data_IF_319418785811
#
_entry.id   IF_319418785811
#
_cell.length_a   1.000
_cell.length_b   1.000
_cell.length_c   1.000
_cell.angle_alpha   90.00
_cell.angle_beta   90.00
_cell.angle_gamma   90.00
#
_symmetry.space_group_name_H-M   'P 1'
#
loop_
_entity.id
_entity.type
_entity.pdbx_description
1 polymer ?
#
# COMPACT_ATOMS: atom_id res chain seq x y z
N UNK A 1 -1.63 -45.35 -10.74
CA UNK A 1 -0.84 -43.68 -10.60
C UNK A 1 -1.64 -43.37 -9.72
N UNK A 2 -0.84 -42.76 -8.87
CA UNK A 2 -1.56 -42.48 -7.04
C UNK A 2 -1.96 -40.52 -7.50
N UNK A 3 -3.05 -40.36 -7.09
CA UNK A 3 -3.81 -38.86 -7.32
C UNK A 3 -3.30 -38.01 -6.67
N UNK A 4 -3.37 -36.78 -6.84
CA UNK A 4 -2.59 -36.11 -6.16
C UNK A 4 -3.20 -35.65 -4.88
N UNK A 5 -4.89 -35.84 -5.15
CA UNK A 5 -5.57 -36.27 -3.77
C UNK A 5 -5.43 -37.66 -2.66
N UNK A 6 -4.79 -38.55 -3.51
CA UNK A 6 -4.20 -39.80 -2.58
C UNK A 6 -3.22 -39.43 -1.83
N UNK A 7 -1.92 -38.88 -2.53
CA UNK A 7 -0.82 -38.46 -1.82
C UNK A 7 -1.07 -37.29 -0.55
N UNK A 8 -2.57 -36.05 -1.04
CA UNK A 8 -2.72 -35.35 0.02
C UNK A 8 -3.61 -36.11 1.05
N UNK A 9 -4.47 -37.04 1.01
CA UNK A 9 -4.99 -37.99 2.29
C UNK A 9 -3.99 -38.56 2.99
N UNK A 10 -2.99 -39.30 1.93
CA UNK A 10 -1.75 -39.79 3.08
C UNK A 10 -0.43 -38.42 3.83
N UNK A 11 -0.63 -37.78 3.19
CA UNK A 11 -0.41 -36.78 4.32
C UNK A 11 -1.13 -36.16 5.10
N UNK A 12 -2.13 -35.69 5.18
CA UNK A 12 -3.19 -35.35 6.15
C UNK A 12 -3.63 -36.60 7.60
N UNK A 13 -3.15 -37.74 7.02
CA UNK A 13 -3.32 -39.27 7.78
C UNK A 13 -2.24 -39.32 8.96
N UNK A 14 -1.60 -38.64 8.61
CA UNK A 14 0.09 -38.80 9.44
C UNK A 14 -0.44 -37.96 10.89
N UNK A 15 -0.09 -38.90 12.22
CA UNK A 15 -0.40 -38.58 13.52
C UNK A 15 0.04 -37.06 13.68
N UNK A 16 1.31 -36.45 13.33
CA UNK A 16 1.89 -35.53 13.78
C UNK A 16 1.16 -34.21 13.01
N UNK A 17 0.63 -34.71 11.81
CA UNK A 17 0.19 -33.11 11.12
C UNK A 17 -1.00 -32.80 11.63
N UNK A 18 -2.05 -33.66 11.97
CA UNK A 18 -3.42 -33.66 12.68
C UNK A 18 -2.82 -33.07 14.01
N UNK A 19 -2.01 -33.11 14.75
CA UNK A 19 -2.00 -32.51 16.03
C UNK A 19 -1.33 -31.05 15.40
N UNK A 20 -0.58 -30.85 14.71
CA UNK A 20 -0.33 -29.36 14.46
C UNK A 20 -1.46 -29.08 14.09
N UNK A 21 -2.40 -29.25 13.24
CA UNK A 21 -3.50 -28.69 12.60
C UNK A 21 -4.56 -28.61 13.81
N UNK A 22 -4.85 -29.34 14.28
CA UNK A 22 -5.62 -29.31 15.80
C UNK A 22 -5.17 -28.11 16.71
N UNK A 23 -3.87 -28.05 17.31
CA UNK A 23 -3.15 -27.14 18.16
C UNK A 23 -3.70 -25.58 16.94
N UNK A 24 -3.28 -26.17 15.84
CA UNK A 24 -3.18 -24.49 15.16
C UNK A 24 -4.86 -23.72 15.44
N UNK A 25 -5.79 -24.71 15.15
CA UNK A 25 -7.11 -24.64 15.61
C UNK A 25 -7.74 -24.31 16.42
N UNK A 26 -7.25 -24.69 17.74
CA UNK A 26 -7.40 -24.37 18.87
C UNK A 26 -6.70 -22.56 19.20
N UNK A 27 -5.69 -22.50 19.03
CA UNK A 27 -5.10 -21.37 18.65
C UNK A 27 -5.78 -20.27 18.25
N UNK A 28 -6.34 -20.41 16.84
CA UNK A 28 -6.87 -19.32 16.12
C UNK A 28 -8.28 -19.00 17.07
N UNK A 29 -9.10 -20.35 17.54
CA UNK A 29 -10.14 -20.11 18.29
C UNK A 29 -9.80 -19.55 19.72
N UNK A 30 -8.63 -19.34 20.08
CA UNK A 30 -8.39 -18.55 21.59
C UNK A 30 -7.70 -17.21 21.29
N UNK A 31 -7.75 -16.68 19.78
CA UNK A 31 -7.60 -15.02 19.48
C UNK A 31 -8.64 -14.16 19.58
N UNK A 32 -8.46 -13.11 20.57
CA UNK A 32 -8.93 -12.37 20.51
C UNK A 32 -9.66 -11.67 19.26
N UNK A 33 -8.41 -10.85 18.45
CA UNK A 33 -8.69 -10.02 17.68
C UNK A 33 -9.74 -11.04 16.02
N UNK A 34 -9.04 -12.17 16.05
CA UNK A 34 -9.92 -12.97 15.28
C UNK A 34 -11.50 -13.48 15.99
N UNK A 35 -11.84 -13.68 17.09
CA UNK A 35 -13.41 -13.30 17.71
C UNK A 35 -13.83 -12.47 17.59
N UNK A 36 -13.21 -11.31 17.93
CA UNK A 36 -13.53 -9.58 17.56
C UNK A 36 -14.32 -9.96 16.19
N UNK A 37 -13.52 -10.16 15.24
CA UNK A 37 -13.54 -9.80 13.52
C UNK A 37 -14.82 -10.66 13.39
N UNK A 38 -14.81 -12.10 14.02
CA UNK A 38 -15.77 -13.40 14.10
C UNK A 38 -17.45 -12.90 14.45
N UNK A 39 -17.20 -12.32 15.81
CA UNK A 39 -18.37 -11.44 16.02
C UNK A 39 -19.16 -10.27 15.87
N UNK A 40 -18.40 -9.31 15.09
CA UNK A 40 -19.10 -8.12 14.24
C UNK A 40 -19.16 -8.64 12.72
N UNK A 41 -19.02 -9.85 12.16
CA UNK A 41 -19.38 -10.19 11.07
C UNK A 41 -20.26 -11.73 11.25
N UNK A 42 -20.71 -11.72 12.58
CA UNK A 42 -21.55 -12.89 12.41
C UNK A 42 -22.70 -13.48 11.77
N UNK A 43 -23.49 -12.01 11.21
CA UNK A 43 -24.66 -12.49 10.26
C UNK A 43 -24.37 -12.22 8.88
N UNK A 44 -22.69 -12.38 8.49
CA UNK A 44 -22.08 -13.08 7.18
C UNK A 44 -21.56 -14.12 6.71
N UNK A 45 -21.18 -14.60 7.92
CA UNK A 45 -19.71 -15.70 7.68
C UNK A 45 -21.17 -17.00 8.53
N UNK A 46 -20.82 -18.03 7.88
CA UNK A 46 -21.10 -19.30 7.98
C UNK A 46 -20.09 -20.38 8.43
N UNK A 47 -20.59 -21.45 9.27
CA UNK A 47 -19.71 -22.35 9.89
C UNK A 47 -18.83 -23.02 9.14
N UNK A 48 -19.01 -23.01 7.47
CA UNK A 48 -18.15 -23.58 6.45
C UNK A 48 -17.38 -22.58 6.16
N UNK A 49 -17.44 -21.30 5.94
CA UNK A 49 -16.65 -20.32 5.92
C UNK A 49 -15.63 -20.43 7.08
N UNK A 50 -15.50 -20.42 7.85
CA UNK A 50 -14.61 -20.37 8.69
C UNK A 50 -13.99 -21.18 9.07
N UNK A 51 -14.34 -22.48 8.31
CA UNK A 51 -13.45 -23.82 8.52
C UNK A 51 -13.11 -23.91 7.53
N UNK A 52 -13.26 -23.23 6.44
CA UNK A 52 -12.24 -23.23 4.73
C UNK A 52 -11.20 -22.09 4.81
N UNK A 53 -11.38 -21.10 6.07
CA UNK A 53 -10.80 -19.96 6.22
C UNK A 53 -9.66 -20.29 7.00
N UNK A 54 -9.60 -21.28 7.78
CA UNK A 54 -8.72 -21.72 9.14
C UNK A 54 -7.30 -21.21 8.83
N UNK A 55 -6.65 -21.86 7.49
CA UNK A 55 -5.21 -21.42 7.10
C UNK A 55 -4.75 -19.51 7.15
N UNK A 56 -5.96 -19.03 6.49
CA UNK A 56 -5.88 -17.85 6.58
C UNK A 56 -5.90 -17.34 8.11
N UNK A 57 -7.11 -17.23 8.62
CA UNK A 57 -7.24 -17.01 10.09
C UNK A 57 -5.48 -17.18 11.08
N UNK A 58 -4.92 -18.57 10.74
CA UNK A 58 -4.19 -18.39 11.44
C UNK A 58 -2.24 -18.08 10.74
N UNK A 59 -2.64 -17.88 9.36
CA UNK A 59 -1.37 -16.92 8.92
C UNK A 59 -1.69 -15.16 9.90
N UNK A 60 -2.99 -14.86 9.27
CA UNK A 60 -3.18 -13.34 10.32
C UNK A 60 -2.57 -13.26 11.66
N UNK A 61 -2.82 -14.07 12.77
CA UNK A 61 -2.78 -14.85 14.09
C UNK A 61 -1.27 -14.60 13.86
N UNK A 62 -0.10 -15.28 13.12
CA UNK A 62 1.13 -15.67 13.29
C UNK A 62 1.83 -13.92 13.08
N UNK A 63 1.69 -13.48 11.80
CA UNK A 63 1.48 -12.28 11.31
C UNK A 63 1.44 -10.83 12.71
N UNK A 64 0.34 -11.20 13.12
CA UNK A 64 0.21 -9.77 14.18
C UNK A 64 1.20 -10.51 15.57
N UNK A 65 1.08 -11.27 16.04
CA UNK A 65 1.94 -12.00 16.74
C UNK A 65 3.79 -11.58 16.23
N UNK A 66 4.05 -11.59 15.64
CA UNK A 66 5.09 -11.42 15.04
C UNK A 66 5.45 -10.13 15.19
N UNK A 67 4.43 -9.09 14.94
CA UNK A 67 4.74 -7.95 14.65
C UNK A 67 4.63 -7.32 15.70
N UNK A 68 3.60 -7.62 16.92
CA UNK A 68 3.57 -7.51 18.49
C UNK A 68 5.12 -8.00 19.13
N UNK A 69 5.66 -9.00 18.81
CA UNK A 69 6.89 -9.16 19.06
C UNK A 69 7.98 -8.12 18.41
N UNK A 70 7.75 -7.56 18.02
CA UNK A 70 8.91 -6.07 17.66
C UNK A 70 9.81 -7.22 16.21
N UNK A 71 8.79 -8.73 15.69
CA UNK A 71 9.68 -8.44 14.34
C UNK A 71 9.31 -8.37 13.24
N UNK A 72 10.42 -8.45 12.11
CA UNK A 72 9.58 -7.83 10.86
C UNK A 72 8.53 -8.85 10.42
N UNK A 73 7.02 -8.36 9.93
CA UNK A 73 6.34 -9.15 9.57
C UNK A 73 6.31 -9.73 8.17
N UNK A 74 6.10 -10.49 7.35
CA UNK A 74 5.91 -10.93 5.64
C UNK A 74 6.05 -9.30 5.03
N UNK A 75 5.70 -8.65 5.33
CA UNK A 75 5.83 -7.12 4.90
C UNK A 75 5.76 -6.03 5.90
N UNK A 76 7.09 -6.01 5.88
CA UNK A 76 7.57 -4.88 6.68
C UNK A 76 6.93 -3.38 6.65
N UNK A 77 6.59 -2.22 7.55
CA UNK A 77 5.24 -1.72 7.66
C UNK A 77 4.22 -1.71 7.29
N UNK A 78 4.01 -2.91 7.11
CA UNK A 78 2.01 -2.94 6.94
C UNK A 78 1.57 -4.09 8.12
N UNK A 79 0.50 -4.18 8.19
CA UNK A 79 -0.19 -4.63 9.00
C UNK A 79 -1.38 -5.40 9.09
N UNK A 80 -1.34 -7.06 8.83
CA UNK A 80 -2.29 -7.69 8.47
C UNK A 80 -4.00 -7.28 9.06
N UNK A 81 -4.99 -7.64 8.34
CA UNK A 81 -6.52 -7.30 8.52
C UNK A 81 -7.11 -8.08 7.76
N UNK A 82 -8.32 -8.97 8.39
CA UNK A 82 -9.03 -9.64 8.03
C UNK A 82 -10.06 -9.18 7.33
N UNK A 83 -10.59 -9.83 6.42
CA UNK A 83 -11.95 -8.99 5.73
C UNK A 83 -12.74 -10.54 5.15
N UNK A 84 -13.73 -10.27 4.38
CA UNK A 84 -14.74 -11.38 3.83
C UNK A 84 -14.21 -11.31 2.11
N UNK A 85 -14.36 -11.94 1.57
CA UNK A 85 -13.94 -12.55 0.46
C UNK A 85 -14.57 -13.45 -0.53
N UNK A 86 -15.99 -12.97 -0.59
CA UNK A 86 -16.88 -13.74 -1.15
C UNK A 86 -17.60 -15.40 -0.12
N UNK A 87 -17.15 -15.91 0.02
CA UNK A 87 -17.17 -17.40 0.51
C UNK A 87 -16.11 -17.74 1.32
N UNK A 88 -15.17 -17.15 1.72
CA UNK A 88 -13.97 -17.17 2.52
C UNK A 88 -13.84 -16.08 3.75
N UNK A 89 -12.66 -15.88 4.28
CA UNK A 89 -12.16 -14.72 5.18
C UNK A 89 -10.74 -15.12 4.58
N UNK A 90 -10.22 -13.73 4.35
CA UNK A 90 -8.67 -13.74 3.76
C UNK A 90 -7.66 -12.63 3.98
N UNK A 91 -6.87 -12.44 4.06
CA UNK A 91 -6.18 -11.28 4.88
C UNK A 91 -5.65 -10.50 3.83
N UNK A 92 -5.46 -9.18 3.95
CA UNK A 92 -4.50 -8.14 3.52
C UNK A 92 -3.89 -7.29 4.30
N UNK A 93 -3.00 -6.37 3.77
CA UNK A 93 -1.79 -5.80 4.35
C UNK A 93 -2.18 -4.54 3.68
N UNK A 94 -2.79 -3.68 4.93
CA UNK A 94 -2.75 -2.41 5.53
C UNK A 94 -1.43 -1.26 5.45
N UNK A 95 -1.01 -0.70 4.99
CA UNK A 95 0.58 0.06 5.31
C UNK A 95 -0.12 0.88 6.73
N UNK A 96 0.59 0.67 8.03
CA UNK A 96 0.71 1.61 9.21
C UNK A 96 0.90 2.63 9.06
N UNK A 97 0.58 3.79 9.58
CA UNK A 97 0.50 5.07 9.63
C UNK A 97 2.53 5.16 10.16
N UNK A 98 2.83 4.98 10.69
CA UNK A 98 4.28 5.07 10.95
C UNK A 98 4.46 4.82 9.54
N UNK A 99 4.81 3.90 8.91
CA UNK A 99 5.30 3.30 7.56
C UNK A 99 5.04 4.51 6.63
N UNK A 100 3.84 4.78 6.43
CA UNK A 100 3.27 5.99 5.53
C UNK A 100 3.84 7.39 6.15
N UNK A 101 4.30 7.92 7.44
CA UNK A 101 4.92 8.68 7.72
C UNK A 101 6.43 9.03 7.36
N UNK A 102 7.12 7.68 7.48
CA UNK A 102 8.25 7.39 6.80
C UNK A 102 8.18 7.33 5.25
N UNK A 103 7.52 7.05 4.56
CA UNK A 103 7.74 6.95 2.92
C UNK A 103 7.79 8.78 2.89
N UNK A 104 6.63 9.15 3.73
CA UNK A 104 6.48 10.67 3.20
C UNK A 104 7.67 11.74 3.68
N UNK A 105 8.14 11.01 4.44
CA UNK A 105 9.59 11.93 5.02
C UNK A 105 10.59 11.67 4.08
N UNK A 106 10.98 10.42 3.39
CA UNK A 106 11.75 10.14 2.83
C UNK A 106 11.18 11.01 1.28
N UNK A 107 10.38 10.78 1.17
CA UNK A 107 9.97 11.49 -0.34
C UNK A 107 10.53 13.14 0.01
N UNK A 108 10.46 13.82 1.00
CA UNK A 108 9.98 15.26 1.24
C UNK A 108 11.64 15.62 1.26
N UNK A 109 12.55 14.03 1.76
CA UNK A 109 14.46 13.93 1.69
C UNK A 109 14.82 14.72 0.63
N UNK A 110 14.12 13.99 0.02
CA UNK A 110 14.71 13.32 -2.07
C UNK A 110 14.68 14.93 -2.71
N UNK A 111 14.07 15.93 -2.02
CA UNK A 111 13.61 16.99 -2.60
C UNK A 111 14.32 18.29 -2.03
N UNK A 112 15.12 18.98 -1.71
CA UNK A 112 16.81 19.59 -1.42
C UNK A 112 16.08 21.00 -1.69
N UNK A 113 14.74 21.45 -1.46
CA UNK A 113 14.04 22.59 -1.48
C UNK A 113 14.41 23.94 -0.30
N UNK A 114 15.68 23.58 0.21
CA UNK A 114 16.00 24.64 1.31
C UNK A 114 16.50 26.01 1.28
N UNK A 115 16.43 26.18 -0.43
CA UNK A 115 16.80 27.45 -1.25
C UNK A 115 15.50 28.15 -1.90
N UNK A 116 14.19 27.38 -1.20
CA UNK A 116 13.32 27.51 -2.17
C UNK A 116 12.11 28.62 -1.26
N UNK A 117 11.21 29.41 -1.90
CA UNK A 117 10.50 30.39 -0.92
C UNK A 117 9.46 29.48 -0.44
N UNK A 118 8.91 29.92 0.85
CA UNK A 118 7.70 28.91 1.44
C UNK A 118 6.42 28.72 0.55
N UNK A 119 6.07 29.64 -0.85
CA UNK A 119 4.72 29.78 -1.05
C UNK A 119 5.39 28.64 -2.47
N UNK A 120 6.65 28.54 -3.19
CA UNK A 120 7.13 27.25 -4.03
C UNK A 120 7.31 26.14 -2.94
N UNK A 121 8.00 25.97 -2.01
CA UNK A 121 8.04 24.81 -1.62
C UNK A 121 6.58 24.31 -1.13
N UNK A 122 5.37 24.74 -0.70
CA UNK A 122 4.16 24.47 -0.50
C UNK A 122 3.05 24.23 -1.86
N UNK A 123 3.48 24.69 -3.21
CA UNK A 123 3.41 24.78 -4.29
C UNK A 123 2.58 23.79 -4.63
N UNK A 124 1.14 23.15 -5.10
CA UNK A 124 0.40 22.45 -6.10
C UNK A 124 0.11 22.55 -6.86
N UNK A 125 -0.07 21.84 -7.85
CA UNK A 125 -0.41 21.95 -9.29
C UNK A 125 -1.85 22.31 -9.07
N UNK A 126 -2.84 21.52 -8.86
CA UNK A 126 -4.04 22.00 -8.00
C UNK A 126 -4.41 23.34 -8.22
N UNK A 127 -3.56 24.32 -7.40
CA UNK A 127 -3.58 25.36 -7.21
C UNK A 127 -3.15 26.48 -8.20
N UNK A 128 -2.28 25.99 -9.62
CA UNK A 128 -2.28 26.51 -10.52
C UNK A 128 -2.68 27.13 -11.41
N UNK A 129 -3.21 28.61 -11.57
CA UNK A 129 -4.17 29.23 -12.02
C UNK A 129 -4.09 29.28 -13.63
N UNK A 130 -4.89 28.88 -14.47
CA UNK A 130 -4.98 28.97 -15.79
C UNK A 130 -5.77 29.86 -16.24
N UNK A 131 -5.43 31.18 -16.69
CA UNK A 131 -6.34 32.32 -16.97
C UNK A 131 -6.11 33.15 -18.08
N UNK A 132 -5.23 31.89 -18.81
CA UNK A 132 -4.58 32.22 -20.24
C UNK A 132 -4.30 30.99 -21.04
N UNK A 133 -4.25 31.11 -22.52
CA UNK A 133 -3.75 30.18 -23.75
C UNK A 133 -2.63 29.60 -23.42
N UNK A 134 -2.05 30.47 -23.15
CA UNK A 134 0.05 30.48 -22.64
C UNK A 134 -0.29 29.41 -21.44
N UNK A 135 -1.01 30.17 -20.38
CA UNK A 135 -0.77 29.22 -19.22
C UNK A 135 -1.25 27.97 -19.36
N UNK A 136 -2.56 27.43 -20.17
CA UNK A 136 -3.13 26.15 -20.83
C UNK A 136 -1.91 25.50 -21.47
N UNK A 137 -1.32 26.25 -22.38
CA UNK A 137 -0.22 25.47 -23.33
C UNK A 137 1.21 24.91 -22.23
N UNK A 138 0.77 25.60 -21.63
CA UNK A 138 2.51 25.64 -20.10
C UNK A 138 2.09 24.20 -19.43
N UNK A 139 0.42 24.26 -18.85
CA UNK A 139 0.27 23.07 -18.09
C UNK A 139 0.12 22.00 -18.99
N UNK A 140 -0.69 21.84 -20.44
CA UNK A 140 -0.68 20.56 -21.18
C UNK A 140 0.73 20.03 -21.43
N UNK A 141 2.12 20.69 -21.66
CA UNK A 141 3.16 20.34 -21.99
C UNK A 141 3.93 19.94 -20.13
N UNK A 142 3.41 20.31 -19.21
CA UNK A 142 4.10 19.79 -18.36
C UNK A 142 3.11 18.17 -17.80
N UNK A 143 2.16 18.04 -18.03
CA UNK A 143 1.16 16.83 -18.13
C UNK A 143 1.70 15.90 -19.34
N UNK A 144 1.98 16.22 -20.06
CA UNK A 144 2.70 15.56 -21.51
C UNK A 144 4.09 15.06 -21.01
N UNK A 145 4.82 15.80 -20.36
CA UNK A 145 6.10 15.53 -19.67
C UNK A 145 5.69 14.37 -18.32
N UNK A 146 5.19 14.77 -17.69
CA UNK A 146 4.30 13.80 -16.50
C UNK A 146 4.02 12.44 -16.25
N UNK A 147 3.58 12.51 -18.02
CA UNK A 147 2.99 10.83 -18.79
C UNK A 147 4.08 10.63 -19.23
N UNK A 148 4.92 10.72 -19.65
CA UNK A 148 6.18 10.28 -20.40
C UNK A 148 7.25 9.42 -19.26
N UNK A 149 7.14 10.86 -18.08
CA UNK A 149 8.27 10.44 -16.63
C UNK A 149 7.80 9.01 -16.17
N UNK A 150 6.07 8.78 -15.75
CA UNK A 150 5.40 7.73 -15.65
C UNK A 150 6.16 6.73 -15.95
N UNK A 151 5.59 6.35 -17.25
CA UNK A 151 6.07 5.66 -18.15
C UNK A 151 7.42 5.28 -18.62
N UNK A 152 8.70 6.33 -18.83
CA UNK A 152 9.80 5.80 -18.67
C UNK A 152 10.52 7.20 -17.75
N UNK A 153 10.89 7.22 -17.03
CA UNK A 153 11.96 7.92 -16.71
C UNK A 153 13.33 8.59 -17.37
N UNK A 154 13.41 7.66 -18.12
CA UNK A 154 15.14 7.52 -18.74
C UNK A 154 14.72 8.34 -19.82
N UNK A 155 13.65 8.17 -20.34
CA UNK A 155 13.49 8.56 -22.02
C UNK A 155 11.89 10.11 -21.96
N UNK A 156 11.88 10.57 -20.38
CA UNK A 156 11.48 11.56 -20.56
C UNK A 156 12.41 13.36 -20.86
N UNK A 157 11.88 13.77 -21.99
CA UNK A 157 12.88 15.03 -22.30
C UNK A 157 12.75 16.08 -21.19
N UNK A 158 13.99 16.79 -20.66
CA UNK A 158 13.35 17.78 -19.78
C UNK A 158 12.86 18.95 -20.25
N UNK A 159 12.02 20.07 -19.44
CA UNK A 159 10.77 20.92 -19.40
C UNK A 159 12.27 22.23 -19.44
N UNK A 160 11.78 22.59 -20.48
CA UNK A 160 12.43 24.08 -20.42
C UNK A 160 11.63 25.22 -20.73
N UNK A 161 11.23 26.49 -19.45
CA UNK A 161 9.94 27.41 -19.30
C UNK A 161 10.70 28.42 -19.71
N UNK A 162 10.47 29.32 -20.68
CA UNK A 162 10.61 30.52 -21.08
C UNK A 162 9.58 31.68 -20.45
N UNK A 163 9.72 33.45 -20.05
CA UNK A 163 8.99 34.29 -20.15
C UNK A 163 9.54 35.20 -19.39
N UNK A 164 8.37 36.43 -19.00
CA UNK A 164 8.79 37.78 -18.41
C UNK A 164 8.98 36.84 -17.17
N UNK A 165 9.38 37.97 -16.40
CA UNK A 165 9.54 37.69 -15.03
C UNK A 165 8.20 38.30 -14.39
N UNK A 166 7.82 37.50 -12.99
CA UNK A 166 7.00 37.53 -12.33
C UNK A 166 5.75 36.75 -12.46
N UNK A 167 5.82 36.05 -13.77
CA UNK A 167 4.08 35.19 -14.32
C UNK A 167 4.07 33.36 -13.98
N UNK A 168 4.73 32.96 -12.89
CA UNK A 168 4.89 32.23 -11.98
C UNK A 168 5.35 30.58 -12.16
N UNK A 169 6.63 30.77 -13.19
CA UNK A 169 7.81 30.01 -13.39
C UNK A 169 8.31 29.16 -12.34
N UNK A 170 8.59 29.54 -11.59
CA UNK A 170 9.35 29.03 -10.13
C UNK A 170 8.15 28.15 -9.40
N UNK A 171 6.75 29.16 -9.56
CA UNK A 171 6.01 28.19 -8.85
C UNK A 171 5.89 26.88 -9.67
N UNK A 172 4.99 27.07 -11.00
CA UNK A 172 4.96 25.74 -11.49
C UNK A 172 6.30 24.58 -11.90
N UNK A 173 6.95 25.30 -11.43
CA UNK A 173 8.34 23.88 -11.27
C UNK A 173 8.82 23.38 -10.02
N UNK A 174 8.26 24.58 -8.93
CA UNK A 174 7.83 23.61 -7.68
C UNK A 174 7.17 22.64 -7.46
N UNK A 175 5.20 23.19 -7.90
CA UNK A 175 4.64 22.38 -8.14
C UNK A 175 4.58 20.94 -9.05
N UNK A 176 5.28 21.05 -9.98
CA UNK A 176 5.83 19.61 -10.60
C UNK A 176 6.92 19.12 -9.98
N UNK A 177 7.25 19.48 -9.37
CA UNK A 177 8.62 18.74 -8.10
C UNK A 177 8.14 18.29 -7.01
N UNK A 178 7.10 19.06 -6.17
CA UNK A 178 6.29 18.38 -5.26
C UNK A 178 5.63 16.98 -5.86
N UNK A 179 4.78 17.32 -6.97
CA UNK A 179 4.04 16.54 -7.44
C UNK A 179 4.44 15.11 -7.70
N UNK A 180 5.74 15.27 -8.52
CA UNK A 180 6.69 13.96 -8.47
C UNK A 180 7.20 13.28 -7.53
N UNK A 181 7.62 13.97 -6.69
CA UNK A 181 7.89 13.71 -4.97
C UNK A 181 6.94 12.94 -4.25
N UNK A 182 5.57 13.58 -4.42
CA UNK A 182 4.57 12.99 -3.92
C UNK A 182 3.63 11.30 -4.44
N UNK A 183 3.57 11.77 -5.87
CA UNK A 183 3.64 10.68 -6.44
C UNK A 183 4.12 9.56 -6.74
N UNK A 184 5.50 9.41 -7.25
CA UNK A 184 6.49 8.69 -7.65
C UNK A 184 7.64 8.53 -6.70
N UNK A 185 8.05 9.11 -5.45
CA UNK A 185 8.83 8.82 -4.74
C UNK A 185 10.05 9.23 -5.04
N UNK A 186 10.35 9.72 -5.93
CA UNK A 186 11.33 10.24 -7.00
C UNK A 186 12.87 11.35 -6.06
#
# INVERSE_FOLDING_TARGET
>A
METIQDVMRQIMNQPHLQEIYEQAVALVRQDEAIQAFLQEHQAELSGEMIQNSLSKLNEFRLERRAIEAGQPGTNPGYQPELFINHNFIDVRYKPTTDYLASLKARRQANLDNRMMADDVRQAHLADYIIDSPERQALINAVTQFMQTYHQDPKSAQGLYITGPYGVGKTYLLGALANHLVEEEGA
#
